data_IF_351251188447
#
_entry.id   IF_351251188447
#
_cell.length_a   1.000
_cell.length_b   1.000
_cell.length_c   1.000
_cell.angle_alpha   90.00
_cell.angle_beta   90.00
_cell.angle_gamma   90.00
#
_symmetry.space_group_name_H-M   'P 1'
#
loop_
_entity.id
_entity.type
_entity.pdbx_description
1 polymer ?
#
# COMPACT_ATOMS: atom_id res chain seq x y z
N UNK A 1 30.51 -40.99 -18.47
CA UNK A 1 30.54 -40.32 -17.19
C UNK A 1 28.98 -39.14 -17.79
N UNK A 2 28.18 -39.66 -17.31
CA UNK A 2 26.53 -38.96 -17.67
C UNK A 2 26.73 -37.76 -17.26
N UNK A 3 26.83 -36.58 -17.89
CA UNK A 3 26.51 -35.51 -17.12
C UNK A 3 25.39 -34.44 -17.54
N UNK A 4 23.80 -35.37 -17.49
CA UNK A 4 22.68 -34.68 -17.86
C UNK A 4 21.73 -35.13 -17.12
N UNK A 5 22.18 -35.36 -15.65
CA UNK A 5 21.35 -35.53 -14.94
C UNK A 5 20.55 -34.79 -13.51
N UNK A 6 21.76 -33.62 -13.77
CA UNK A 6 21.15 -32.75 -12.85
C UNK A 6 20.03 -31.39 -12.88
N UNK A 7 19.88 -30.70 -14.34
CA UNK A 7 19.10 -29.92 -14.61
C UNK A 7 17.43 -29.93 -14.83
N UNK A 8 17.38 -31.57 -15.17
CA UNK A 8 15.89 -31.66 -15.10
C UNK A 8 15.70 -31.74 -13.29
N UNK A 9 16.41 -32.36 -12.38
CA UNK A 9 15.45 -32.36 -11.50
C UNK A 9 15.26 -31.42 -10.35
N UNK A 10 16.44 -30.12 -10.60
CA UNK A 10 16.31 -28.81 -9.91
C UNK A 10 15.21 -28.24 -10.44
N UNK A 11 14.70 -28.31 -12.15
CA UNK A 11 13.93 -27.64 -12.36
C UNK A 11 12.35 -28.06 -12.17
N UNK A 12 12.53 -29.37 -11.79
CA UNK A 12 11.33 -29.82 -11.15
C UNK A 12 10.99 -29.60 -9.48
N UNK A 13 12.06 -29.47 -9.21
CA UNK A 13 12.28 -29.32 -7.34
C UNK A 13 11.32 -27.59 -7.20
N UNK A 14 12.36 -26.66 -8.06
CA UNK A 14 11.83 -25.47 -7.67
C UNK A 14 10.07 -25.22 -8.27
N UNK A 15 9.50 -25.77 -9.50
CA UNK A 15 8.31 -26.31 -9.87
C UNK A 15 7.67 -26.61 -8.86
N UNK A 16 7.89 -27.67 -8.08
CA UNK A 16 6.58 -28.28 -7.17
C UNK A 16 6.76 -27.34 -5.85
N UNK A 17 8.17 -26.45 -5.73
CA UNK A 17 8.51 -25.56 -4.20
C UNK A 17 7.09 -24.04 -5.09
N UNK A 18 7.14 -23.65 -6.17
CA UNK A 18 6.53 -22.99 -6.60
C UNK A 18 4.75 -23.19 -6.52
N UNK A 19 4.44 -24.61 -6.58
CA UNK A 19 3.40 -24.84 -6.83
C UNK A 19 2.76 -24.99 -5.45
N UNK A 20 3.53 -25.39 -4.80
CA UNK A 20 3.42 -25.64 -3.26
C UNK A 20 3.38 -24.13 -2.32
N UNK A 21 4.10 -23.48 -3.05
CA UNK A 21 3.99 -22.05 -2.00
C UNK A 21 2.41 -21.71 -2.89
N UNK A 22 2.00 -22.04 -4.29
CA UNK A 22 1.19 -21.47 -4.84
C UNK A 22 -0.37 -21.94 -4.17
N UNK A 23 -0.60 -23.07 -3.82
CA UNK A 23 -1.45 -23.88 -3.21
C UNK A 23 -1.05 -23.02 -1.36
N UNK A 24 -0.30 -23.11 -0.70
CA UNK A 24 -0.44 -22.92 0.09
C UNK A 24 -0.71 -21.12 0.75
N UNK A 25 -0.51 -20.53 -0.45
CA UNK A 25 -1.12 -19.17 -0.52
C UNK A 25 -2.58 -18.92 -0.67
N UNK A 26 -3.35 -19.72 -1.46
CA UNK A 26 -4.56 -20.00 -1.56
C UNK A 26 -4.77 -20.67 -0.46
N UNK A 27 -4.82 -21.29 0.21
CA UNK A 27 -5.50 -21.94 0.98
C UNK A 27 -5.80 -21.13 2.07
N UNK A 28 -4.02 -20.23 2.50
CA UNK A 28 -4.21 -19.43 3.31
C UNK A 28 -4.80 -18.08 3.26
N UNK A 29 -5.08 -17.48 1.97
CA UNK A 29 -6.01 -16.49 1.40
C UNK A 29 -7.52 -16.98 1.38
N UNK A 30 -7.87 -18.45 1.33
CA UNK A 30 -9.35 -18.91 1.33
C UNK A 30 -10.00 -19.29 2.64
N UNK A 31 -8.81 -19.03 3.61
CA UNK A 31 -9.10 -19.22 5.13
C UNK A 31 -9.34 -18.14 5.52
N UNK A 32 -8.77 -16.94 5.62
CA UNK A 32 -8.60 -15.60 5.63
C UNK A 32 -10.07 -15.21 5.38
N UNK A 33 -10.03 -15.24 4.40
CA UNK A 33 -11.49 -14.86 3.74
C UNK A 33 -12.88 -15.39 4.17
N UNK A 34 -12.78 -17.20 4.72
CA UNK A 34 -13.47 -17.72 5.64
C UNK A 34 -14.25 -16.76 7.16
N UNK A 35 -13.00 -16.30 7.40
CA UNK A 35 -12.88 -15.43 8.95
C UNK A 35 -13.35 -14.10 8.53
N UNK A 36 -13.72 -13.68 7.38
CA UNK A 36 -14.00 -11.98 7.16
C UNK A 36 -15.43 -11.83 7.74
N UNK A 37 -15.34 -10.77 8.61
CA UNK A 37 -16.46 -10.49 8.94
C UNK A 37 -17.13 -8.94 8.40
N UNK A 38 -16.72 -8.57 6.82
CA UNK A 38 -17.32 -7.81 6.51
C UNK A 38 -16.91 -8.58 4.86
N UNK A 39 -18.53 -8.29 3.65
CA UNK A 39 -17.60 -8.46 2.82
C UNK A 39 -16.58 -8.87 2.11
N UNK A 40 -16.32 -10.12 1.10
CA UNK A 40 -15.44 -9.99 0.44
C UNK A 40 -15.72 -10.00 -1.44
N UNK A 41 -15.77 -8.38 -1.21
CA UNK A 41 -16.10 -7.72 -2.45
C UNK A 41 -14.95 -6.72 -3.07
N UNK A 42 -14.36 -6.47 -4.23
CA UNK A 42 -13.16 -5.83 -4.51
C UNK A 42 -13.26 -4.47 -4.09
N UNK A 43 -14.46 -3.78 -4.23
CA UNK A 43 -14.93 -2.52 -3.48
C UNK A 43 -16.03 -2.35 -2.23
N UNK A 44 -15.41 -1.82 -1.14
CA UNK A 44 -16.23 -2.00 -0.02
C UNK A 44 -16.93 -1.12 0.54
N UNK A 45 -18.23 -0.72 1.07
CA UNK A 45 -19.30 0.21 1.46
C UNK A 45 -18.47 0.87 2.47
N UNK A 46 -18.71 2.19 2.55
CA UNK A 46 -17.63 2.77 3.87
C UNK A 46 -18.61 2.77 4.66
N UNK A 47 -19.89 2.26 4.80
CA UNK A 47 -20.38 2.48 5.98
C UNK A 47 -19.90 1.37 6.70
N UNK A 48 -19.60 0.35 6.20
CA UNK A 48 -18.90 -1.00 7.02
C UNK A 48 -17.72 -0.46 8.01
N UNK A 49 -17.35 1.16 8.13
CA UNK A 49 -16.18 1.93 8.89
C UNK A 49 -16.97 2.93 9.31
N UNK A 50 -17.44 3.36 9.99
CA UNK A 50 -18.53 4.35 10.43
C UNK A 50 -17.33 5.04 10.93
N UNK A 51 -16.16 4.87 11.59
CA UNK A 51 -15.14 5.54 12.32
C UNK A 51 -14.74 6.45 11.30
N UNK A 52 -14.79 5.98 9.74
CA UNK A 52 -13.54 6.58 8.62
C UNK A 52 -14.08 8.00 8.05
N UNK A 53 -15.18 7.76 8.71
CA UNK A 53 -15.56 9.72 8.22
C UNK A 53 -15.41 10.76 9.14
N UNK A 54 -15.14 10.65 10.55
CA UNK A 54 -14.00 11.28 11.23
C UNK A 54 -12.77 12.22 10.45
N UNK A 55 -11.74 10.86 9.87
CA UNK A 55 -10.85 10.57 9.46
C UNK A 55 -10.92 11.83 8.12
N UNK A 56 -11.97 11.27 7.31
CA UNK A 56 -11.79 11.90 6.20
C UNK A 56 -12.35 13.24 6.40
N UNK A 57 -13.11 12.97 6.87
CA UNK A 57 -13.51 15.26 7.51
C UNK A 57 -12.24 15.63 7.63
N UNK A 58 -10.48 15.15 7.75
CA UNK A 58 -9.27 15.84 7.87
C UNK A 58 -9.00 16.21 6.95
N UNK A 59 -9.20 15.57 5.36
CA UNK A 59 -8.48 16.06 4.66
C UNK A 59 -8.12 17.10 4.12
N UNK A 60 -8.80 18.08 4.61
CA UNK A 60 -8.18 19.69 4.16
C UNK A 60 -6.86 19.47 4.68
N UNK A 61 -6.57 19.55 6.11
CA UNK A 61 -4.75 19.64 6.50
C UNK A 61 -4.65 18.97 6.58
N UNK A 62 -4.88 17.66 6.04
CA UNK A 62 -3.63 16.54 4.91
C UNK A 62 -3.33 16.70 3.89
N UNK A 63 -4.37 17.79 3.42
CA UNK A 63 -3.85 18.55 2.01
C UNK A 63 -2.68 19.35 2.34
N UNK A 64 -2.86 19.83 3.24
CA UNK A 64 -1.99 21.59 3.46
C UNK A 64 -0.51 20.53 3.60
N UNK A 65 -0.44 19.84 4.75
CA UNK A 65 0.53 19.39 4.69
C UNK A 65 1.45 18.22 3.77
N UNK A 66 0.64 17.49 2.88
CA UNK A 66 0.93 16.93 1.61
C UNK A 66 1.16 18.06 0.92
N UNK A 67 0.59 19.18 0.07
CA UNK A 67 1.04 20.61 -0.49
C UNK A 67 2.73 20.81 -0.20
N UNK A 68 2.76 21.29 0.98
CA UNK A 68 3.84 21.68 1.66
C UNK A 68 5.12 20.62 1.69
N UNK A 69 5.10 19.40 1.47
CA UNK A 69 5.79 18.28 1.16
C UNK A 69 5.83 18.91 -0.29
N UNK A 70 5.01 18.66 -1.09
CA UNK A 70 5.06 18.79 -2.49
C UNK A 70 5.81 20.37 -2.97
N UNK A 71 6.30 21.12 -2.65
CA UNK A 71 7.43 22.11 -2.79
C UNK A 71 8.44 21.21 -2.86
N UNK A 72 8.89 20.36 -1.81
CA UNK A 72 9.64 19.47 -2.35
C UNK A 72 10.09 18.28 -3.23
N UNK A 73 9.38 17.74 -3.76
CA UNK A 73 8.74 16.80 -4.41
C UNK A 73 10.11 15.78 -4.73
N UNK A 74 10.95 16.58 -5.57
CA UNK A 74 11.97 16.27 -5.86
C UNK A 74 13.24 15.42 -4.60
N UNK A 75 12.69 15.61 -3.88
CA UNK A 75 13.67 15.04 -2.27
C UNK A 75 12.64 14.25 -1.84
N UNK A 76 11.98 13.84 -2.36
CA UNK A 76 10.91 12.41 -1.57
C UNK A 76 11.47 11.32 -2.64
N UNK A 77 10.83 10.22 -1.51
CA UNK A 77 11.78 8.48 -2.19
C UNK A 77 10.59 8.35 -3.31
N UNK A 78 11.09 8.04 -4.21
CA UNK A 78 10.28 7.05 -5.05
C UNK A 78 10.71 5.69 -4.52
N UNK A 79 9.05 5.42 -5.16
CA UNK A 79 8.58 3.79 -4.09
C UNK A 79 9.53 2.68 -3.98
N UNK A 80 10.12 2.46 -5.57
CA UNK A 80 11.27 1.94 -5.62
C UNK A 80 12.16 1.79 -4.83
N UNK A 81 13.08 3.19 -4.49
CA UNK A 81 14.32 3.00 -3.44
C UNK A 81 13.79 2.78 -1.96
N UNK A 82 12.01 2.97 -1.93
CA UNK A 82 11.77 2.51 -0.68
C UNK A 82 12.06 0.72 -0.70
N UNK A 83 11.06 0.09 -1.54
CA UNK A 83 10.74 -1.15 -1.38
C UNK A 83 11.33 -1.83 -2.66
N UNK A 84 12.57 -2.23 -2.80
CA UNK A 84 12.79 -2.83 -3.97
C UNK A 84 12.34 -3.55 -4.69
N UNK A 85 11.82 -4.50 -4.13
CA UNK A 85 11.22 -5.90 -4.11
C UNK A 85 10.11 -5.70 -5.26
N UNK A 86 9.60 -4.38 -5.05
CA UNK A 86 8.38 -3.80 -6.06
C UNK A 86 9.03 -3.07 -7.59
N UNK A 87 10.09 -3.20 -7.60
CA UNK A 87 10.70 -2.14 -9.13
C UNK A 87 10.05 -3.11 -10.39
N UNK A 88 9.23 -4.04 -9.92
CA UNK A 88 8.86 -4.75 -11.35
C UNK A 88 7.60 -3.85 -11.49
N UNK A 89 6.76 -2.85 -10.71
CA UNK A 89 5.56 -2.18 -10.74
C UNK A 89 5.68 -0.33 -10.86
N UNK A 90 7.33 -0.27 -10.66
CA UNK A 90 6.89 1.13 -11.35
C UNK A 90 8.99 0.86 -11.32
N UNK A 91 9.86 1.80 -12.58
CA UNK A 91 11.04 1.85 -12.99
C UNK A 91 11.56 3.47 -13.20
N UNK A 92 10.33 4.31 -12.38
CA UNK A 92 10.49 5.63 -13.07
C UNK A 92 10.55 6.35 -11.20
N UNK A 93 10.55 8.13 -11.72
CA UNK A 93 10.36 8.66 -10.44
C UNK A 93 9.32 9.62 -10.02
N UNK A 94 8.46 9.28 -11.28
CA UNK A 94 6.75 9.28 -11.02
C UNK A 94 6.00 8.61 -9.80
N UNK A 95 6.41 7.73 -9.27
CA UNK A 95 5.46 7.03 -8.40
C UNK A 95 6.29 7.85 -6.60
N UNK A 96 6.16 9.05 -6.08
CA UNK A 96 6.60 9.44 -4.80
C UNK A 96 5.81 8.59 -3.79
N UNK A 97 6.49 7.97 -2.67
CA UNK A 97 5.87 7.94 -1.38
C UNK A 97 6.44 8.30 0.28
N UNK A 98 5.34 8.53 1.10
CA UNK A 98 5.78 9.44 2.29
C UNK A 98 5.27 8.78 2.97
N UNK A 99 6.23 7.96 3.91
CA UNK A 99 5.81 7.26 5.08
C UNK A 99 5.57 7.65 6.13
N UNK A 100 4.25 7.06 6.43
CA UNK A 100 4.12 7.57 8.03
C UNK A 100 3.70 6.23 9.05
N UNK A 101 3.23 5.37 8.50
CA UNK A 101 3.33 3.74 9.26
C UNK A 101 3.61 2.72 8.32
N UNK A 102 4.20 1.96 8.47
CA UNK A 102 4.69 0.57 8.25
C UNK A 102 4.21 -0.50 8.84
N UNK A 103 3.21 -1.35 8.20
CA UNK A 103 3.33 -2.90 9.39
C UNK A 103 2.78 -2.42 10.93
N UNK A 104 2.39 -1.77 11.46
CA UNK A 104 2.15 -0.87 12.70
C UNK A 104 3.44 -0.44 13.18
N UNK A 105 4.28 -0.11 12.67
CA UNK A 105 5.25 0.65 13.14
C UNK A 105 4.88 2.36 12.72
N UNK A 106 5.44 3.02 13.33
CA UNK A 106 5.15 4.41 13.59
C UNK A 106 6.55 5.02 12.69
N UNK A 107 6.40 5.95 11.89
CA UNK A 107 7.49 6.57 11.16
C UNK A 107 7.95 7.97 12.00
N UNK A 108 8.41 8.44 12.61
CA UNK A 108 8.78 9.33 13.72
C UNK A 108 9.14 10.46 12.53
N UNK A 109 10.03 10.47 12.13
CA UNK A 109 10.82 11.46 11.12
C UNK A 109 9.35 12.28 9.76
N UNK A 110 8.03 11.20 9.49
CA UNK A 110 7.19 11.38 8.95
C UNK A 110 6.11 12.18 9.68
N UNK A 111 6.08 11.33 10.71
CA UNK A 111 5.20 12.28 11.32
C UNK A 111 5.04 13.51 12.20
N UNK A 112 6.61 13.58 12.35
CA UNK A 112 7.18 15.11 12.81
C UNK A 112 6.68 16.06 11.40
N UNK A 113 6.85 15.74 10.30
CA UNK A 113 6.71 16.92 9.29
C UNK A 113 5.03 16.96 8.86
N UNK A 114 4.08 16.23 9.05
CA UNK A 114 3.08 15.68 8.88
C UNK A 114 2.31 15.28 10.26
N UNK A 115 1.98 16.44 11.23
CA UNK A 115 1.65 15.94 12.63
C UNK A 115 -0.03 16.22 12.42
N UNK A 116 -0.64 16.92 11.95
CA UNK A 116 -2.28 16.59 11.92
C UNK A 116 -2.52 15.27 11.20
N UNK A 117 -1.57 15.15 10.28
CA UNK A 117 -2.03 13.72 9.12
C UNK A 117 -2.12 12.69 10.61
N UNK A 118 -0.60 12.81 11.38
CA UNK A 118 -0.04 11.95 12.12
C UNK A 118 -1.36 11.65 13.41
N UNK A 119 -1.97 12.61 13.77
CA UNK A 119 -2.89 12.91 15.02
C UNK A 119 -4.27 12.44 14.75
N UNK A 120 -4.50 12.12 13.29
CA UNK A 120 -5.88 11.70 12.68
C UNK A 120 -5.61 9.97 12.39
N UNK A 121 -4.43 10.07 12.28
CA UNK A 121 -4.32 8.47 11.95
C UNK A 121 -3.85 7.70 13.15
N UNK A 122 -3.80 8.47 14.18
CA UNK A 122 -3.51 7.58 15.88
C UNK A 122 -4.62 7.25 16.35
N UNK A 123 -5.68 7.59 15.55
CA UNK A 123 -7.49 7.39 15.71
C UNK A 123 -7.65 6.14 15.09
N UNK A 124 -6.73 5.79 14.00
CA UNK A 124 -7.59 4.57 13.25
C UNK A 124 -7.76 3.17 13.93
N UNK A 125 -8.39 2.54 14.00
CA UNK A 125 -8.43 0.96 14.52
C UNK A 125 -7.90 0.44 13.72
N UNK A 126 -6.51 -0.37 14.37
CA UNK A 126 -5.94 -1.70 13.59
C UNK A 126 -5.01 -0.94 12.20
N UNK A 127 -4.43 0.37 12.66
CA UNK A 127 -3.76 0.97 11.31
C UNK A 127 -2.63 0.27 11.09
N UNK A 128 -2.23 -0.22 9.53
CA UNK A 128 -1.05 -1.30 9.67
C UNK A 128 -0.37 -0.65 8.58
N UNK A 129 -0.57 0.25 7.43
CA UNK A 129 0.70 0.97 6.68
C UNK A 129 -0.41 2.33 6.73
N UNK A 130 0.15 3.51 6.69
CA UNK A 130 0.05 4.63 5.80
C UNK A 130 1.13 5.70 5.66
N UNK A 131 0.46 6.25 3.81
CA UNK A 131 1.70 6.94 3.84
C UNK A 131 0.59 7.99 2.35
N UNK A 132 1.39 8.92 2.06
CA UNK A 132 1.00 9.87 0.81
C UNK A 132 1.82 9.19 -0.30
N UNK A 133 0.58 8.46 -1.19
CA UNK A 133 0.72 8.11 -2.44
C UNK A 133 0.74 9.03 -3.82
N UNK A 134 1.43 9.43 -4.53
CA UNK A 134 1.67 10.63 -5.19
C UNK A 134 2.31 10.09 -6.51
N UNK A 135 1.21 10.28 -7.33
CA UNK A 135 1.46 9.90 -9.25
C UNK A 135 1.53 11.06 -9.73
N UNK A 136 3.06 11.07 -10.46
CA UNK A 136 3.31 11.93 -11.35
C UNK A 136 2.24 11.88 -12.82
N UNK A 137 2.50 12.67 -13.93
CA UNK A 137 1.79 12.98 -15.22
C UNK A 137 2.24 11.61 -15.81
N UNK A 138 1.09 10.90 -16.88
CA UNK A 138 1.36 9.75 -17.25
C UNK A 138 1.74 8.80 -16.90
N UNK A 139 2.03 8.73 -14.91
CA UNK A 139 1.77 7.16 -14.28
C UNK A 139 0.86 5.88 -14.76
N UNK A 140 1.35 4.95 -15.24
CA UNK A 140 0.78 3.73 -14.97
C UNK A 140 1.46 2.81 -14.26
N UNK A 141 0.67 2.16 -12.99
CA UNK A 141 1.06 1.21 -12.61
C UNK A 141 -0.15 -0.28 -12.38
N UNK A 142 1.19 -1.13 -13.66
CA UNK A 142 0.87 -2.18 -13.86
C UNK A 142 -0.22 -2.89 -13.01
N UNK A 143 -1.07 -4.28 -13.73
CA UNK A 143 -2.21 -4.86 -12.83
C UNK A 143 -1.21 -5.86 -11.67
N UNK A 144 -1.30 -5.70 -10.40
CA UNK A 144 -1.06 -6.53 -9.62
C UNK A 144 -2.19 -6.98 -8.05
N UNK A 145 -1.41 -7.55 -6.93
CA UNK A 145 -2.21 -8.12 -5.77
C UNK A 145 -1.14 -7.24 -4.42
N UNK A 146 -2.21 -7.16 -3.45
CA UNK A 146 -1.48 -7.06 -2.51
C UNK A 146 -0.91 -8.29 -2.19
N UNK A 147 -0.45 -8.40 -1.06
CA UNK A 147 0.18 -9.42 -0.21
C UNK A 147 -0.17 -10.38 0.82
N UNK A 148 -1.74 -10.12 1.25
CA UNK A 148 -2.54 -10.10 2.41
C UNK A 148 -4.09 -10.19 2.33
N UNK A 149 -4.74 -11.26 2.22
CA UNK A 149 -6.04 -10.35 2.90
C UNK A 149 -6.15 -10.44 4.54
N UNK A 150 -5.23 -10.27 5.03
CA UNK A 150 -5.58 -9.45 6.85
C UNK A 150 -5.59 -8.38 6.87
N UNK A 151 -5.52 -7.35 5.86
CA UNK A 151 -5.67 -5.81 5.99
C UNK A 151 -7.05 -5.60 4.65
N UNK A 152 -7.49 -4.39 4.76
CA UNK A 152 -8.32 -3.58 3.89
C UNK A 152 -7.49 -2.59 3.56
N UNK A 153 -7.36 -1.83 2.30
CA UNK A 153 -6.86 -0.42 1.88
C UNK A 153 -8.03 0.44 1.47
N UNK A 154 -7.66 1.69 2.32
CA UNK A 154 -8.14 2.71 1.84
C UNK A 154 -7.56 3.82 1.21
N UNK A 155 -8.76 5.11 0.18
CA UNK A 155 -7.62 5.74 -0.43
C UNK A 155 -8.76 6.87 -0.10
N UNK A 156 -7.94 8.08 0.37
CA UNK A 156 -8.60 9.88 0.73
C UNK A 156 -7.84 10.25 -0.40
N UNK A 157 -8.48 10.91 -1.40
CA UNK A 157 -8.10 11.97 -2.44
C UNK A 157 -8.14 13.06 -1.51
N UNK A 158 -6.39 13.66 -2.18
CA UNK A 158 -6.02 14.83 -1.71
C UNK A 158 -5.72 16.04 -2.61
N UNK A 159 -4.89 15.15 -3.35
CA UNK A 159 -5.09 16.66 -4.96
C UNK A 159 -4.82 15.06 -5.55
N UNK A 160 -6.37 15.63 -6.52
CA UNK A 160 -6.85 14.70 -7.90
C UNK A 160 -7.34 15.56 -9.14
N UNK A 161 -6.39 15.23 -10.19
CA UNK A 161 -7.13 16.08 -11.48
C UNK A 161 -8.50 15.81 -12.05
N UNK A 162 -9.39 16.94 -12.28
CA UNK A 162 -10.18 17.00 -12.92
C UNK A 162 -10.51 16.16 -14.34
N UNK A 163 -10.13 14.87 -14.02
CA UNK A 163 -10.10 13.71 -15.32
C UNK A 163 -10.94 12.64 -14.88
N UNK A 164 -12.17 11.64 -14.30
CA UNK A 164 -11.50 11.00 -13.25
C UNK A 164 -11.91 9.63 -14.60
N UNK A 165 -12.27 10.08 -16.01
CA UNK A 165 -11.61 8.67 -16.93
C UNK A 165 -10.46 8.88 -17.11
N UNK A 166 -9.70 9.69 -16.74
CA UNK A 166 -8.08 9.32 -16.92
C UNK A 166 -7.12 9.21 -15.65
N UNK A 167 -7.86 9.27 -14.93
CA UNK A 167 -7.23 9.35 -13.62
C UNK A 167 -8.40 8.33 -12.49
N UNK A 168 -7.83 7.09 -12.59
CA UNK A 168 -8.50 5.84 -11.87
C UNK A 168 -8.00 4.62 -11.75
N UNK A 169 -8.62 3.81 -10.69
CA UNK A 169 -7.70 2.76 -10.34
C UNK A 169 -8.81 1.81 -10.43
N UNK A 170 -8.38 0.54 -11.61
CA UNK A 170 -9.82 -0.28 -11.64
C UNK A 170 -9.16 -1.76 -10.61
N UNK A 171 -9.99 -2.37 -9.82
CA UNK A 171 -10.19 -3.23 -8.96
C UNK A 171 -10.99 -4.43 -9.10
N UNK A 172 -10.29 -5.33 -9.42
CA UNK A 172 -10.82 -6.82 -10.23
C UNK A 172 -11.84 -6.24 -11.40
N UNK A 173 -12.82 -6.07 -11.58
CA UNK A 173 -13.84 -5.32 -12.46
C UNK A 173 -14.82 -4.14 -12.27
N UNK A 174 -14.24 -3.50 -11.34
CA UNK A 174 -14.95 -2.11 -10.67
C UNK A 174 -13.65 -0.69 -11.05
N UNK A 175 -14.44 -0.35 -11.93
CA UNK A 175 -13.70 1.23 -11.94
C UNK A 175 -13.78 2.20 -10.95
N UNK A 176 -12.70 2.53 -9.97
CA UNK A 176 -12.65 3.67 -8.79
C UNK A 176 -12.19 5.14 -9.58
N UNK A 177 -12.77 6.18 -9.41
CA UNK A 177 -12.30 7.40 -9.46
C UNK A 177 -11.84 8.15 -8.23
N UNK A 178 -11.29 8.76 -8.14
CA UNK A 178 -11.24 9.68 -6.92
C UNK A 178 -11.17 10.96 -7.01
N UNK A 179 -12.02 11.78 -6.19
CA UNK A 179 -11.96 13.11 -5.79
C UNK A 179 -11.48 13.47 -4.79
N UNK A 180 -10.84 14.79 -4.96
CA UNK A 180 -10.55 15.55 -3.07
C UNK A 180 -11.58 15.58 -2.28
N UNK A 181 -11.19 14.86 -0.61
CA UNK A 181 -11.71 14.70 0.43
C UNK A 181 -12.83 13.21 0.03
N UNK A 182 -13.11 12.42 -1.26
CA UNK A 182 -13.37 11.18 -1.28
C UNK A 182 -12.73 10.44 -0.37
N UNK A 183 -13.64 9.33 -0.50
CA UNK A 183 -12.50 8.00 -0.14
C UNK A 183 -13.72 7.06 -0.29
N UNK A 184 -12.75 5.78 -0.15
CA UNK A 184 -13.11 4.40 -0.81
C UNK A 184 -12.55 3.00 0.15
N UNK A 185 -12.88 2.04 0.22
CA UNK A 185 -12.39 0.84 0.94
C UNK A 185 -12.38 -0.03 -0.25
N UNK A 186 -11.46 -0.89 -0.37
CA UNK A 186 -11.31 -2.07 -0.86
C UNK A 186 -10.15 -2.94 -0.61
N UNK A 187 -10.07 -4.32 -1.18
CA UNK A 187 -9.47 -5.46 -0.93
C UNK A 187 -8.35 -5.79 -1.96
N UNK A 188 -7.36 -5.04 -1.60
CA UNK A 188 -5.95 -5.00 -2.47
C UNK A 188 -5.65 -6.46 -3.09
N UNK A 189 -6.03 -7.49 -2.73
CA UNK A 189 -5.52 -8.74 -2.69
C UNK A 189 -6.43 -9.38 -4.23
N UNK A 190 -8.10 -8.48 -4.31
CA UNK A 190 -8.29 -8.33 -5.70
C UNK A 190 -6.81 -7.90 -6.82
N UNK A 191 -6.74 -7.92 -8.09
CA UNK A 191 -6.34 -7.88 -9.26
C UNK A 191 -6.43 -6.11 -9.15
N UNK A 192 -5.42 -5.68 -9.01
CA UNK A 192 -6.22 -3.88 -9.43
C UNK A 192 -4.47 -3.45 -9.78
N UNK A 193 -5.02 -1.75 -10.76
CA UNK A 193 -4.26 -1.35 -11.86
C UNK A 193 -5.16 0.18 -11.42
N UNK A 194 -3.68 1.48 -12.07
CA UNK A 194 -4.08 2.41 -11.61
C UNK A 194 -3.52 2.96 -12.80
N UNK A 195 -4.15 4.34 -13.58
CA UNK A 195 -3.91 5.45 -14.23
C UNK A 195 -4.25 6.62 -13.81
N UNK A 196 -2.82 7.68 -14.17
CA UNK A 196 -3.17 8.71 -14.19
C UNK A 196 -2.27 9.04 -15.41
N UNK A 197 -3.35 9.35 -16.24
CA UNK A 197 -3.05 9.82 -17.68
C UNK A 197 -3.56 11.15 -18.06
N UNK A 198 -3.12 11.69 -16.99
CA UNK A 198 -3.14 13.34 -16.78
C UNK A 198 -1.81 14.04 -16.91
N UNK A 199 -2.25 15.31 -17.39
CA UNK A 199 -1.13 16.26 -16.91
C UNK A 199 -0.64 16.82 -15.74
N UNK A 200 -0.99 16.28 -14.59
CA UNK A 200 -1.54 16.76 -13.24
C UNK A 200 -0.82 15.49 -12.23
N UNK A 201 -0.29 16.15 -11.31
CA UNK A 201 -0.26 14.93 -9.76
C UNK A 201 -1.97 14.23 -9.18
N UNK A 202 -1.60 13.32 -9.32
CA UNK A 202 -2.48 12.46 -8.60
C UNK A 202 -2.12 12.43 -7.19
N UNK A 203 -2.16 12.42 -5.69
CA UNK A 203 -1.96 12.05 -4.14
C UNK A 203 -2.98 11.99 -3.65
N UNK A 204 -3.09 11.03 -2.92
CA UNK A 204 -3.85 10.16 -2.11
C UNK A 204 -2.99 9.65 -0.70
N UNK A 205 -4.12 9.92 0.63
CA UNK A 205 -3.74 9.08 1.66
C UNK A 205 -3.80 7.72 0.99
N UNK A 206 -2.85 6.75 1.44
CA UNK A 206 -3.35 5.81 1.23
C UNK A 206 -2.79 4.62 3.16
N UNK A 207 -3.88 4.30 3.72
CA UNK A 207 -3.66 3.63 4.47
C UNK A 207 -4.24 1.93 4.50
N UNK A 208 -3.76 1.42 5.11
CA UNK A 208 -4.09 -0.04 5.48
C UNK A 208 -5.15 -0.11 7.03
N UNK A 209 -5.80 -1.11 7.29
CA UNK A 209 -6.16 -1.45 8.24
C UNK A 209 -6.18 -3.41 8.59
N UNK A 210 -6.51 -3.35 10.24
CA UNK A 210 -6.73 -4.68 9.99
C UNK A 210 -7.97 -5.45 9.67
N UNK A 211 -7.99 -6.02 8.81
CA UNK A 211 -9.69 -6.58 8.26
C UNK A 211 -10.42 -7.13 9.56
N UNK A 212 -11.40 -6.70 9.97
CA UNK A 212 -12.56 -6.91 10.43
C UNK A 212 -12.67 -8.40 10.50
N UNK A 213 -12.16 -9.78 11.47
CA UNK A 213 -12.25 -11.11 11.41
C UNK A 213 -12.68 -11.47 12.85
N UNK A 214 -12.79 -12.63 12.99
CA UNK A 214 -12.83 -13.63 13.71
C UNK A 214 -11.73 -13.91 14.53
N UNK A 215 -11.64 -14.46 15.87
CA UNK A 215 -10.24 -14.41 16.54
C UNK A 215 -9.47 -15.06 15.41
N UNK A 216 -9.80 -16.10 14.88
CA UNK A 216 -8.65 -17.33 14.61
C UNK A 216 -8.17 -16.70 12.97
N UNK A 217 -9.05 -15.76 12.79
CA UNK A 217 -8.60 -15.39 10.84
C UNK A 217 -7.57 -14.19 11.89
N UNK A 218 -7.71 -13.36 12.60
CA UNK A 218 -7.04 -12.08 13.36
C UNK A 218 -5.73 -12.68 13.86
N UNK A 219 -5.97 -13.46 14.87
CA UNK A 219 -4.38 -14.57 15.25
C UNK A 219 -3.69 -14.59 13.91
N UNK A 220 -3.77 -15.36 12.59
CA UNK A 220 -3.22 -15.44 11.47
C UNK A 220 -3.29 -14.35 11.26
N UNK A 221 -3.87 -13.52 10.69
CA UNK A 221 -3.41 -12.47 10.01
C UNK A 221 -2.02 -11.55 10.81
N UNK A 222 -2.24 -11.70 11.93
CA UNK A 222 -1.41 -10.90 12.78
C UNK A 222 -0.11 -11.65 12.98
N UNK A 223 0.26 -12.88 12.83
CA UNK A 223 1.14 -14.22 13.12
C UNK A 223 1.93 -13.91 11.63
N UNK A 224 1.45 -13.76 10.90
CA UNK A 224 1.68 -13.30 8.87
C UNK A 224 2.70 -12.07 9.39
N UNK A 225 1.90 -11.15 9.52
CA UNK A 225 2.40 -9.97 9.62
C UNK A 225 3.95 -9.97 10.78
N UNK A 226 3.43 -10.28 11.39
CA UNK A 226 4.82 -10.31 12.17
C UNK A 226 5.67 -11.01 11.73
N UNK A 227 5.54 -11.97 11.38
CA UNK A 227 6.69 -13.13 10.05
C UNK A 227 7.60 -12.01 9.32
N UNK A 228 6.21 -11.54 8.18
CA UNK A 228 6.58 -10.33 6.95
C UNK A 228 7.39 -9.38 7.56
N UNK A 229 7.85 -8.86 9.05
CA UNK A 229 8.23 -7.91 9.56
C UNK A 229 9.62 -8.18 9.65
N UNK A 230 9.72 -9.12 9.70
CA UNK A 230 11.15 -10.28 10.38
C UNK A 230 12.12 -10.42 8.76
N UNK A 231 10.97 -10.82 7.78
CA UNK A 231 12.05 -10.96 6.42
C UNK A 231 12.41 -9.57 6.14
N UNK A 232 13.28 -9.73 4.61
CA UNK A 232 14.22 -8.56 4.01
C UNK A 232 13.08 -7.35 3.55
N UNK A 233 12.11 -7.70 2.88
CA UNK A 233 11.34 -7.13 2.46
C UNK A 233 10.93 -5.82 3.32
N UNK A 234 10.69 -6.00 4.69
CA UNK A 234 10.53 -5.18 5.47
C UNK A 234 11.59 -4.66 5.93
N UNK A 235 12.55 -5.31 6.37
CA UNK A 235 13.59 -4.80 7.09
C UNK A 235 14.40 -3.83 5.97
N UNK A 236 14.35 -4.07 4.93
CA UNK A 236 15.12 -3.60 3.97
C UNK A 236 14.64 -2.12 3.63
N UNK A 237 13.04 -2.30 3.67
CA UNK A 237 12.33 -1.56 3.35
C UNK A 237 12.27 -0.02 4.77
N UNK A 238 12.59 -0.40 5.81
CA UNK A 238 13.13 0.12 7.17
C UNK A 238 14.16 0.85 6.95
N UNK A 239 15.65 -0.06 6.08
CA UNK A 239 16.96 0.79 6.06
C UNK A 239 16.97 1.48 5.23
N UNK A 240 16.23 1.68 4.18
CA UNK A 240 16.09 2.33 2.68
C UNK A 240 15.18 3.42 3.05
N UNK A 241 14.38 3.39 4.21
CA UNK A 241 13.45 4.73 4.22
C UNK A 241 14.22 5.51 5.66
N UNK A 242 15.23 4.76 6.57
CA UNK A 242 16.37 5.64 7.46
C UNK A 242 17.10 6.46 6.74
N UNK A 243 18.08 5.48 5.41
CA UNK A 243 18.99 6.25 4.66
C UNK A 243 18.26 7.47 3.64
N UNK A 244 17.07 7.59 3.51
CA UNK A 244 16.43 8.90 2.77
C UNK A 244 16.20 9.69 4.00
N UNK A 245 15.61 9.31 4.91
CA UNK A 245 15.53 10.52 6.02
C UNK A 245 16.63 11.39 6.37
N UNK A 246 18.05 10.77 6.33
CA UNK A 246 19.32 11.11 6.69
C UNK A 246 19.45 12.39 5.56
N UNK A 247 19.34 11.72 4.00
CA UNK A 247 19.25 12.57 3.10
C UNK A 247 18.31 13.79 3.03
N UNK A 248 17.50 13.69 3.41
CA UNK A 248 16.60 14.44 3.58
C UNK A 248 16.51 15.45 4.60
N UNK A 249 17.11 15.60 5.28
CA UNK A 249 17.26 15.79 6.86
C UNK A 249 18.77 16.78 6.60
N UNK A 250 19.53 16.57 5.56
CA UNK A 250 20.80 17.21 4.99
C UNK A 250 20.07 18.22 4.12
N UNK A 251 19.91 18.02 3.46
CA UNK A 251 19.05 18.85 2.69
C UNK A 251 18.29 20.35 3.09
N UNK A 252 17.40 19.73 4.06
CA UNK A 252 16.68 20.58 5.05
C UNK A 252 17.94 21.37 5.61
N UNK A 253 18.41 21.06 6.40
CA UNK A 253 19.87 21.90 6.99
C UNK A 253 20.63 22.97 6.30
#
# INVERSE_FOLDING_TARGET
>A
MSADGKGFSDLRRKKIKKVGKRLFRGSLMDFLSSQSKIPDTPVLDNALFPWAENLRAQWPVMRDELDALLERRAALPSFQEISPDQARISTDDQWKTFMLWGFGTRMDFGCELCPQTAAALEQVPGLSNAFFSILGPGKHIPRHRGVTKGLVRCHIGLRVPDSPERCLIQVDDVDCAWEEGGMFFFDDTYPHEVWNETDGYRAVLLFDIERPMGMPGKAVSRAMIAALRRTGYFRDALANQRAWEERYRAAMA
#
